data_IF_971154994207
#
_entry.id   IF_971154994207
#
_cell.length_a   1.000
_cell.length_b   1.000
_cell.length_c   1.000
_cell.angle_alpha   90.00
_cell.angle_beta   90.00
_cell.angle_gamma   90.00
#
_symmetry.space_group_name_H-M   'P 1'
#
loop_
_entity.id
_entity.type
_entity.pdbx_description
1 polymer ?
#
# COMPACT_ATOMS: atom_id res chain seq x y z
N UNK A 1 21.46 0.02 52.21
CA UNK A 1 20.64 1.40 51.72
C UNK A 1 20.98 1.69 50.69
N UNK A 2 21.12 1.09 49.54
CA UNK A 2 21.31 1.58 48.33
C UNK A 2 20.30 0.31 46.98
N UNK A 3 19.51 -0.31 46.98
CA UNK A 3 18.36 -1.28 46.21
C UNK A 3 17.48 0.09 45.65
N UNK A 4 16.75 1.02 45.95
CA UNK A 4 15.84 1.88 45.82
C UNK A 4 16.03 2.79 44.81
N UNK A 5 17.17 2.87 44.10
CA UNK A 5 17.52 3.83 43.22
C UNK A 5 17.76 3.84 41.77
N UNK A 6 17.90 1.66 41.82
CA UNK A 6 17.88 1.00 40.41
C UNK A 6 16.41 0.77 40.05
N UNK A 7 15.92 0.94 40.73
CA UNK A 7 14.45 0.38 40.22
C UNK A 7 13.38 1.52 39.27
N UNK A 8 14.08 2.88 39.34
CA UNK A 8 13.28 3.98 39.37
C UNK A 8 13.64 3.98 37.37
N UNK A 9 15.24 3.95 37.28
CA UNK A 9 15.86 3.86 36.22
C UNK A 9 15.45 3.35 34.87
N UNK A 10 14.94 2.26 35.50
CA UNK A 10 14.18 0.91 34.34
C UNK A 10 13.13 1.29 33.99
N UNK A 11 12.18 1.85 34.71
CA UNK A 11 11.01 1.94 34.44
C UNK A 11 11.04 2.98 33.52
N UNK A 12 12.17 4.38 33.66
CA UNK A 12 12.09 5.45 32.08
C UNK A 12 12.56 4.94 31.21
N UNK A 13 13.47 4.04 31.23
CA UNK A 13 13.84 3.17 29.83
C UNK A 13 12.62 2.41 29.01
N UNK A 14 11.41 2.23 29.30
CA UNK A 14 10.73 0.97 28.65
C UNK A 14 9.62 1.83 28.14
N UNK A 15 9.80 3.21 28.22
CA UNK A 15 8.68 4.17 27.49
C UNK A 15 9.09 5.46 26.71
N UNK A 16 10.05 4.72 26.05
CA UNK A 16 10.62 5.55 25.02
C UNK A 16 10.67 4.73 23.70
N UNK A 17 10.01 3.39 23.72
CA UNK A 17 9.81 2.88 22.36
C UNK A 17 8.44 2.60 21.50
N UNK A 18 7.04 3.37 22.76
CA UNK A 18 6.57 3.27 22.06
C UNK A 18 6.30 4.35 20.88
N UNK A 19 6.73 4.89 19.96
CA UNK A 19 6.66 5.84 18.92
C UNK A 19 5.73 5.01 18.34
N UNK A 20 4.53 5.53 18.60
CA UNK A 20 2.96 4.79 17.48
C UNK A 20 3.44 5.66 16.23
N UNK A 21 3.62 4.46 15.44
CA UNK A 21 3.81 4.16 13.97
C UNK A 21 2.55 5.37 13.33
N UNK A 22 2.28 6.70 13.42
CA UNK A 22 1.44 7.41 13.08
C UNK A 22 1.26 7.09 11.74
N UNK A 23 0.50 6.33 11.22
CA UNK A 23 0.14 6.03 9.38
C UNK A 23 -1.09 7.19 9.32
N UNK A 24 -0.78 7.84 8.08
CA UNK A 24 -2.18 8.63 7.71
C UNK A 24 -2.84 7.98 7.46
N UNK A 25 -3.90 8.35 7.61
CA UNK A 25 -5.29 7.48 7.31
C UNK A 25 -6.36 8.83 6.52
N UNK A 26 -6.99 8.25 5.50
CA UNK A 26 -7.74 8.47 4.49
C UNK A 26 -8.79 8.01 4.46
N UNK A 27 -9.90 8.73 3.83
CA UNK A 27 -11.15 7.84 3.82
C UNK A 27 -11.14 8.34 2.49
N UNK A 28 -12.21 7.16 1.20
CA UNK A 28 -12.68 6.96 0.43
C UNK A 28 -14.17 6.33 0.00
N UNK A 29 -15.25 7.34 -0.04
CA UNK A 29 -16.67 7.31 0.30
C UNK A 29 -16.80 6.69 1.87
N UNK A 30 -16.25 7.27 2.75
CA UNK A 30 -16.45 6.53 3.92
C UNK A 30 -15.60 5.18 4.73
N UNK A 31 -14.95 4.48 3.78
CA UNK A 31 -14.01 3.17 3.70
C UNK A 31 -12.41 4.30 3.75
N UNK A 32 -12.15 3.71 5.68
CA UNK A 32 -10.73 4.03 5.35
C UNK A 32 -9.68 2.95 4.90
N UNK A 33 -8.43 4.14 4.78
CA UNK A 33 -7.29 3.65 3.78
C UNK A 33 -6.11 3.92 4.95
N UNK A 34 -5.44 3.23 5.25
CA UNK A 34 -3.68 3.35 5.87
C UNK A 34 -3.08 3.53 4.76
N UNK A 35 -2.81 4.50 4.88
CA UNK A 35 -1.34 4.62 3.84
C UNK A 35 -0.14 4.14 4.70
N UNK A 36 0.27 3.50 4.01
CA UNK A 36 1.78 3.03 4.66
C UNK A 36 2.74 4.00 3.92
N UNK A 37 2.86 3.92 3.14
CA UNK A 37 4.04 5.30 2.05
C UNK A 37 3.38 5.80 1.42
N UNK A 38 3.71 7.24 1.90
CA UNK A 38 3.26 9.01 1.41
C UNK A 38 4.17 9.45 0.29
N UNK A 39 3.37 9.94 -0.79
CA UNK A 39 3.57 10.04 -2.28
C UNK A 39 4.83 11.13 -1.94
N UNK A 40 6.41 10.39 -2.71
CA UNK A 40 7.99 11.09 -2.39
C UNK A 40 8.33 10.48 -1.51
N UNK A 41 7.93 8.89 -0.52
CA UNK A 41 9.31 8.13 0.16
C UNK A 41 9.45 7.33 -0.93
N UNK A 42 10.42 6.66 -0.05
CA UNK A 42 11.15 5.63 -0.63
C UNK A 42 10.87 4.12 -0.14
N UNK A 43 9.56 3.56 -0.72
CA UNK A 43 9.79 2.01 -0.08
C UNK A 43 10.48 0.77 -0.53
N UNK A 44 10.80 -0.19 0.45
CA UNK A 44 11.80 -0.96 -0.18
C UNK A 44 11.56 -2.22 0.66
N UNK A 45 11.62 -3.52 0.29
CA UNK A 45 11.91 -4.84 0.33
C UNK A 45 13.37 -5.74 -0.17
N UNK A 46 12.53 -7.18 0.03
CA UNK A 46 13.42 -7.84 -0.65
C UNK A 46 12.37 -8.86 -1.81
N UNK A 47 12.93 -9.07 -2.74
CA UNK A 47 12.04 -10.31 -3.58
C UNK A 47 12.36 -11.49 -3.69
N UNK A 48 11.31 -12.41 -4.25
CA UNK A 48 11.60 -14.01 -3.80
C UNK A 48 12.72 -14.40 -3.81
N UNK A 49 13.73 -13.88 -5.00
CA UNK A 49 14.52 -14.41 -5.18
C UNK A 49 15.99 -13.99 -4.16
N UNK A 50 15.46 -13.20 -3.66
CA UNK A 50 16.25 -12.36 -2.07
C UNK A 50 17.24 -11.32 -2.58
N UNK A 51 16.69 -10.86 -3.79
CA UNK A 51 17.59 -9.29 -4.10
C UNK A 51 16.65 -7.69 -3.23
N UNK A 52 17.54 -7.66 -2.65
CA UNK A 52 17.10 -5.82 -2.30
C UNK A 52 16.36 -5.26 -3.49
N UNK A 53 15.43 -4.47 -3.09
CA UNK A 53 14.47 -3.59 -3.87
C UNK A 53 14.64 -2.34 -3.29
N UNK A 54 14.38 -1.18 -3.76
CA UNK A 54 13.49 0.18 -3.60
C UNK A 54 12.98 1.28 -4.65
N UNK A 55 12.13 1.61 -4.27
CA UNK A 55 10.90 2.10 -4.85
C UNK A 55 10.43 3.42 -4.58
N UNK A 56 10.90 4.67 -5.37
CA UNK A 56 9.78 6.09 -5.04
C UNK A 56 8.41 5.89 -5.10
N UNK A 57 8.21 6.20 -3.80
CA UNK A 57 6.27 6.35 -4.30
C UNK A 57 6.17 7.63 -4.90
N UNK A 58 5.34 7.57 -5.84
CA UNK A 58 4.73 8.84 -7.17
C UNK A 58 3.44 9.08 -6.54
N UNK A 59 2.48 8.12 -6.00
CA UNK A 59 1.54 8.32 -5.28
C UNK A 59 1.80 8.22 -3.93
N UNK A 60 0.60 7.76 -3.19
CA UNK A 60 0.35 7.13 -1.84
C UNK A 60 0.27 5.78 -2.10
N UNK A 61 1.11 4.88 -1.36
CA UNK A 61 0.14 3.40 -1.24
C UNK A 61 0.05 2.62 0.43
N UNK A 62 -1.25 2.34 0.16
CA UNK A 62 -1.61 1.47 1.43
C UNK A 62 -2.39 0.72 1.13
N UNK A 63 -3.71 0.41 2.23
CA UNK A 63 -4.48 -0.39 1.96
C UNK A 63 -5.76 0.10 2.46
N UNK A 64 -7.03 -0.98 2.00
CA UNK A 64 -8.61 -0.15 2.97
C UNK A 64 -8.81 -1.17 4.15
N UNK A 65 -8.72 -0.21 5.10
CA UNK A 65 -8.66 -1.29 6.50
C UNK A 65 -9.95 -2.40 6.49
N UNK A 66 -10.50 -2.49 6.04
CA UNK A 66 -12.08 -3.12 6.12
C UNK A 66 -12.44 -4.10 4.97
N UNK A 67 -11.75 -4.41 3.89
CA UNK A 67 -11.85 -5.05 2.63
C UNK A 67 -10.60 -6.25 2.57
N UNK A 68 -10.91 -6.99 2.57
CA UNK A 68 -10.01 -8.11 2.11
C UNK A 68 -9.89 -8.63 0.56
N UNK A 69 -8.79 -8.74 0.27
CA UNK A 69 -8.56 -9.63 -1.48
C UNK A 69 -8.79 -10.55 -1.68
N UNK A 70 -8.83 -11.37 -2.08
CA UNK A 70 -9.43 -12.85 -2.57
C UNK A 70 -7.88 -13.86 -1.95
N UNK A 71 -6.84 -12.98 -1.62
CA UNK A 71 -5.75 -13.56 -1.10
C UNK A 71 -5.89 -13.88 0.33
N UNK A 72 -7.30 -13.01 0.82
CA UNK A 72 -7.56 -13.08 2.53
C UNK A 72 -6.80 -11.92 3.23
N UNK A 73 -5.66 -11.06 2.56
CA UNK A 73 -5.12 -9.94 3.20
C UNK A 73 -5.56 -8.65 2.78
N UNK A 74 -5.41 -7.49 3.48
CA UNK A 74 -6.00 -6.43 2.99
C UNK A 74 -5.94 -5.55 1.84
N UNK A 75 -6.76 -4.64 0.77
CA UNK A 75 -7.02 -4.93 -0.69
C UNK A 75 -5.80 -3.25 -0.64
N UNK A 76 -4.72 -3.83 -1.36
CA UNK A 76 -3.86 -2.61 -1.61
C UNK A 76 -4.24 -1.42 -2.44
N UNK A 77 -3.64 -0.57 -2.06
CA UNK A 77 -4.12 0.74 -2.99
C UNK A 77 -3.27 1.44 -3.21
N UNK A 78 -3.05 2.41 -4.61
CA UNK A 78 -2.32 3.47 -4.61
C UNK A 78 -3.40 4.09 -5.20
N UNK A 79 -2.89 5.87 -4.22
CA UNK A 79 -4.03 6.65 -4.06
C UNK A 79 -2.61 8.14 -4.99
N UNK A 80 -3.85 8.58 -5.86
CA UNK A 80 -3.71 9.78 -6.18
C UNK A 80 -3.98 11.39 -5.04
N UNK A 81 -3.28 11.93 -4.45
CA UNK A 81 -3.73 12.82 -3.74
C UNK A 81 -4.14 13.84 -4.32
N UNK A 82 -3.55 14.09 -5.20
CA UNK A 82 -3.80 15.47 -6.04
C UNK A 82 -5.13 15.68 -7.36
N UNK A 83 -5.40 13.89 -7.85
CA UNK A 83 -6.22 13.38 -8.61
C UNK A 83 -7.59 14.14 -8.08
N UNK A 84 -8.80 14.00 -8.49
CA UNK A 84 -10.34 14.66 -8.26
C UNK A 84 -11.02 13.79 -8.81
N UNK A 85 -10.78 12.78 -9.66
CA UNK A 85 -11.63 11.02 -10.21
C UNK A 85 -12.38 10.75 -9.35
N UNK A 86 -13.55 10.15 -8.73
CA UNK A 86 -14.23 9.24 -8.12
C UNK A 86 -14.27 7.63 -8.87
N UNK A 87 -13.65 8.17 -10.28
CA UNK A 87 -13.33 6.48 -10.39
C UNK A 87 -12.24 5.04 -9.97
N UNK A 88 -12.63 4.17 -10.20
CA UNK A 88 -11.55 2.95 -9.54
C UNK A 88 -11.65 2.38 -10.44
N UNK A 89 -10.17 2.10 -10.77
CA UNK A 89 -9.54 1.26 -11.62
C UNK A 89 -9.12 -0.08 -10.72
N UNK A 90 -9.51 -1.20 -10.94
CA UNK A 90 -8.43 -2.66 -10.36
C UNK A 90 -7.71 -3.35 -11.43
N UNK A 91 -6.28 -3.48 -11.01
CA UNK A 91 -5.44 -4.03 -11.51
C UNK A 91 -5.20 -5.35 -11.24
N UNK A 92 -5.08 -6.66 -12.03
CA UNK A 92 -5.14 -7.92 -11.96
C UNK A 92 -3.15 -7.85 -11.90
N UNK A 93 -2.85 -7.96 -10.58
CA UNK A 93 -0.81 -8.27 -10.70
C UNK A 93 -0.68 -9.88 -10.30
N UNK A 94 0.39 -10.31 -11.52
CA UNK A 94 0.50 -11.51 -11.45
C UNK A 94 1.35 -11.94 -10.72
N UNK A 95 1.53 -13.42 -10.36
CA UNK A 95 3.26 -13.82 -10.14
C UNK A 95 4.43 -13.62 -10.95
N UNK A 96 5.33 -13.17 -11.09
CA UNK A 96 6.41 -13.06 -12.03
C UNK A 96 7.40 -14.14 -12.58
N UNK A 97 6.97 -15.35 -11.29
CA UNK A 97 7.57 -16.89 -11.58
C UNK A 97 6.20 -17.69 -12.36
N UNK A 98 5.46 -17.89 -11.58
CA UNK A 98 4.36 -18.50 -12.28
C UNK A 98 3.58 -17.87 -13.38
N UNK A 99 3.03 -17.04 -13.24
CA UNK A 99 2.37 -16.04 -14.46
C UNK A 99 1.03 -16.50 -13.69
N UNK A 100 0.62 -17.19 -12.54
CA UNK A 100 -0.97 -17.10 -12.17
C UNK A 100 -1.23 -15.90 -11.74
N UNK A 101 -2.42 -15.29 -11.22
CA UNK A 101 -2.90 -14.65 -10.31
C UNK A 101 -2.44 -14.53 -9.09
N UNK A 102 -1.64 -13.26 -8.44
CA UNK A 102 -1.50 -12.91 -7.28
C UNK A 102 -2.11 -12.48 -6.67
N UNK A 103 -2.58 -10.94 -6.68
CA UNK A 103 -3.34 -9.72 -6.41
C UNK A 103 -3.83 -9.09 -7.18
N UNK A 104 -5.13 -8.38 -6.06
CA UNK A 104 -5.88 -7.02 -7.17
C UNK A 104 -5.09 -5.61 -6.29
N UNK A 105 -4.69 -5.05 -7.07
CA UNK A 105 -4.54 -3.52 -7.03
C UNK A 105 -5.16 -2.45 -6.96
N UNK A 106 -6.01 -1.53 -6.37
CA UNK A 106 -6.85 -0.73 -6.49
C UNK A 106 -5.83 0.54 -6.78
N UNK A 107 -6.76 1.42 -7.66
CA UNK A 107 -6.07 2.66 -8.07
C UNK A 107 -7.30 3.68 -7.84
N UNK A 108 -6.74 4.65 -7.31
CA UNK A 108 -7.89 5.74 -6.71
C UNK A 108 -7.11 7.18 -7.27
N UNK A 109 -7.85 7.83 -7.41
CA UNK A 109 -7.61 9.78 -8.15
C UNK A 109 -7.25 9.55 -9.43
N UNK A 110 -7.66 8.73 -10.33
CA UNK A 110 -7.15 8.49 -11.33
C UNK A 110 -8.14 8.78 -12.68
N UNK A 111 -8.49 10.01 -13.85
CA UNK A 111 -9.44 9.97 -14.25
C UNK A 111 -9.73 9.03 -15.76
N UNK A 112 -8.81 8.75 -15.97
CA UNK A 112 -9.04 7.45 -17.19
C UNK A 112 -7.89 5.98 -16.99
N UNK A 113 -8.43 4.93 -17.55
CA UNK A 113 -7.42 3.76 -17.39
C UNK A 113 -6.57 3.84 -17.89
N UNK A 114 -5.94 4.94 -18.76
CA UNK A 114 -4.49 5.04 -19.06
C UNK A 114 -3.42 5.36 -18.10
N UNK A 115 -3.85 6.35 -17.42
CA UNK A 115 -3.42 7.58 -16.12
C UNK A 115 -3.06 6.37 -15.26
N UNK A 116 -4.33 5.48 -14.66
CA UNK A 116 -4.51 4.32 -13.71
C UNK A 116 -3.76 3.63 -14.17
N UNK A 117 -3.01 3.17 -15.23
CA UNK A 117 -2.19 1.92 -15.60
C UNK A 117 -0.63 2.44 -15.67
N UNK A 118 -0.79 3.77 -16.03
CA UNK A 118 0.86 4.43 -16.06
C UNK A 118 1.27 4.57 -14.38
N UNK A 119 0.22 5.09 -13.75
CA UNK A 119 0.52 5.48 -12.15
C UNK A 119 1.15 4.35 -11.60
N UNK A 120 0.37 2.66 -12.05
CA UNK A 120 0.61 1.55 -11.47
C UNK A 120 2.24 0.77 -11.99
N UNK A 121 2.24 1.29 -13.09
CA UNK A 121 3.75 0.54 -13.96
C UNK A 121 4.78 2.06 -13.64
N UNK A 122 4.60 3.10 -13.45
CA UNK A 122 5.68 3.77 -13.00
C UNK A 122 6.54 3.12 -11.35
N UNK A 123 5.64 2.55 -10.60
CA UNK A 123 6.53 2.15 -9.66
C UNK A 123 7.23 0.74 -9.99
N UNK A 124 7.63 -0.14 -10.83
CA UNK A 124 7.75 -1.00 -11.60
C UNK A 124 8.98 -0.79 -12.49
N UNK A 125 9.76 -1.52 -12.68
CA UNK A 125 11.01 -1.71 -13.79
C UNK A 125 10.20 -2.06 -14.87
N UNK A 126 10.88 -1.55 -16.01
CA UNK A 126 10.65 -1.51 -17.57
C UNK A 126 10.75 -2.99 -18.09
N UNK A 127 9.79 -3.60 -18.50
CA UNK A 127 9.13 -5.03 -18.92
C UNK A 127 8.52 -5.95 -17.80
N UNK A 128 7.93 -5.00 -16.89
CA UNK A 128 6.98 -5.47 -15.64
C UNK A 128 6.30 -6.64 -16.20
N UNK A 129 6.32 -7.70 -15.43
CA UNK A 129 5.98 -8.97 -16.20
C UNK A 129 4.49 -9.35 -15.55
N UNK A 130 4.57 -8.38 -14.12
CA UNK A 130 3.31 -9.14 -13.22
C UNK A 130 2.19 -8.28 -13.49
N UNK A 131 2.19 -7.15 -14.54
CA UNK A 131 0.42 -6.42 -15.09
C UNK A 131 -0.08 -7.69 -15.73
N UNK A 132 -1.23 -8.02 -14.81
CA UNK A 132 -2.19 -9.07 -15.73
C UNK A 132 -3.53 -8.26 -16.65
N UNK A 133 -3.21 -6.98 -16.09
CA UNK A 133 -4.75 -6.43 -16.91
C UNK A 133 -5.06 -5.21 -15.88
N UNK A 134 -5.88 -4.43 -16.15
CA UNK A 134 -6.66 -3.01 -15.50
C UNK A 134 -8.16 -2.97 -15.86
N UNK A 135 -8.86 -2.58 -15.22
CA UNK A 135 -11.05 -2.58 -15.42
C UNK A 135 -11.34 -1.35 -14.28
N UNK A 136 -12.25 -0.52 -15.13
CA UNK A 136 -12.38 0.07 -14.16
C UNK A 136 -14.24 -0.74 -13.46
N UNK A 137 -13.78 -0.69 -12.53
CA UNK A 137 -15.24 -1.51 -11.19
C UNK A 137 -16.01 -0.37 -10.51
N UNK A 138 -17.43 -0.57 -10.42
CA UNK A 138 -18.15 0.13 -9.43
C UNK A 138 -17.75 -0.03 -8.17
N UNK A 139 -18.03 0.59 -7.39
CA UNK A 139 -17.75 0.74 -5.88
C UNK A 139 -18.43 -0.34 -4.93
N UNK A 140 -19.66 -0.91 -5.61
CA UNK A 140 -20.06 -2.28 -5.25
C UNK A 140 -19.34 -3.30 -5.43
N UNK A 141 -18.13 -3.44 -6.28
CA UNK A 141 -17.18 -4.27 -7.05
C UNK A 141 -16.02 -4.05 -5.92
N UNK A 142 -15.99 -3.18 -5.34
CA UNK A 142 -14.77 -2.97 -4.95
C UNK A 142 -14.31 -4.16 -3.40
N UNK A 143 -15.41 -4.57 -2.87
CA UNK A 143 -15.47 -5.84 -1.79
C UNK A 143 -15.77 -7.07 -2.00
N UNK A 144 -15.77 -7.47 -3.49
CA UNK A 144 -16.09 -9.02 -3.96
C UNK A 144 -15.01 -9.71 -4.41
#
# INVERSE_FOLDING_TARGET
>A
MQVKRLFVALLFLLFVFYSCLDFTEVSYRGLPITIEYEKGTVRSGIDKEGNPWQQEMFYHYGYFNNILGEDCEELDVYYNPDGKSDKIFRITQLDVLTKEFDEYKIMLGFSTIEDAKQGYLVHYPDGWVGFGGIEEISFKDLSK
#
